data_IF_814267340153
#
_entry.id   IF_814267340153
#
_cell.length_a   1.000
_cell.length_b   1.000
_cell.length_c   1.000
_cell.angle_alpha   90.00
_cell.angle_beta   90.00
_cell.angle_gamma   90.00
#
_symmetry.space_group_name_H-M   'P 1'
#
loop_
_entity.id
_entity.type
_entity.pdbx_description
1 polymer ?
#
# COMPACT_ATOMS: atom_id res chain seq x y z
N UNK A 1 -13.94 9.61 3.59
CA UNK A 1 -13.05 10.61 3.15
C UNK A 1 -13.24 10.86 2.22
N UNK A 2 -12.44 12.09 1.79
CA UNK A 2 -13.01 12.44 0.36
C UNK A 2 -11.19 12.48 -0.37
N UNK A 3 -10.23 12.53 0.65
CA UNK A 3 -8.73 12.61 0.14
C UNK A 3 -8.07 11.80 1.01
N UNK A 4 -6.88 11.04 0.48
CA UNK A 4 -5.85 10.32 1.27
C UNK A 4 -5.41 11.30 1.95
N UNK A 5 -5.11 10.85 3.36
CA UNK A 5 -3.82 10.91 4.16
C UNK A 5 -2.56 11.49 3.35
N UNK A 6 -1.37 12.43 4.12
CA UNK A 6 0.02 12.51 3.68
C UNK A 6 0.51 11.65 3.88
N UNK A 7 0.22 11.10 5.28
CA UNK A 7 1.42 10.30 6.40
C UNK A 7 1.38 9.13 5.89
N UNK A 8 2.74 8.70 5.20
CA UNK A 8 3.15 7.22 4.52
C UNK A 8 2.42 6.25 5.31
N UNK A 9 2.77 6.26 6.85
CA UNK A 9 2.00 5.32 7.59
C UNK A 9 0.54 5.06 7.47
N UNK A 10 -0.11 6.23 7.65
CA UNK A 10 -1.60 6.39 7.79
C UNK A 10 -2.15 5.65 5.96
N UNK A 11 -1.58 6.65 5.34
CA UNK A 11 -1.98 6.39 3.93
C UNK A 11 -2.01 4.92 3.78
N UNK A 12 -0.82 4.34 4.13
CA UNK A 12 -0.89 2.68 3.74
C UNK A 12 -2.02 1.92 4.57
N UNK A 13 -1.87 2.48 5.76
CA UNK A 13 -3.10 1.55 6.40
C UNK A 13 -4.46 1.92 6.07
N UNK A 14 -4.68 3.08 5.47
CA UNK A 14 -5.83 3.29 4.60
C UNK A 14 -6.10 2.38 3.55
N UNK A 15 -5.19 2.42 2.97
CA UNK A 15 -5.20 1.76 1.71
C UNK A 15 -5.48 0.62 1.67
N UNK A 16 -4.62 0.12 2.87
CA UNK A 16 -4.78 -1.32 2.48
C UNK A 16 -5.90 -1.96 3.36
N UNK A 17 -6.71 -1.01 4.00
CA UNK A 17 -8.25 -1.30 4.92
C UNK A 17 -8.98 -1.51 3.48
N UNK A 18 -8.90 -0.04 2.81
CA UNK A 18 -10.13 -0.28 1.79
C UNK A 18 -9.87 -1.10 0.55
N UNK A 19 -8.63 -2.08 0.48
CA UNK A 19 -8.69 -3.04 -0.30
C UNK A 19 -8.71 -4.56 0.51
N UNK A 20 -9.08 -4.33 1.36
CA UNK A 20 -9.05 -5.48 2.09
C UNK A 20 -10.15 -5.88 2.35
N UNK A 21 -11.12 -4.45 2.55
CA UNK A 21 -12.66 -4.29 2.66
C UNK A 21 -13.60 -4.55 1.42
N UNK A 22 -12.72 -4.32 0.18
CA UNK A 22 -13.23 -4.82 -1.24
C UNK A 22 -14.05 -3.46 -1.70
N UNK A 23 -13.48 -2.19 -0.74
CA UNK A 23 -14.29 -1.03 -1.09
C UNK A 23 -14.14 -1.17 -3.23
N UNK A 24 -12.68 -1.02 -3.29
CA UNK A 24 -12.20 -1.03 -4.22
C UNK A 24 -11.81 -2.27 -4.76
N UNK A 25 -11.37 -2.76 -6.69
CA UNK A 25 -11.18 -3.70 -6.95
C UNK A 25 -9.51 -3.91 -6.91
N UNK A 26 -9.00 -2.95 -6.99
CA UNK A 26 -7.76 -2.23 -7.74
C UNK A 26 -6.93 -0.92 -6.68
N UNK A 27 -5.57 -1.18 -7.25
CA UNK A 27 -4.83 -0.14 -6.17
C UNK A 27 -5.59 1.43 -7.21
N UNK A 28 -5.55 1.01 -8.65
CA UNK A 28 -5.70 2.14 -9.31
C UNK A 28 -7.31 2.70 -9.29
N UNK A 29 -7.94 1.63 -9.63
CA UNK A 29 -9.30 2.13 -9.12
C UNK A 29 -9.53 3.05 -7.77
N UNK A 30 -8.86 2.41 -6.73
CA UNK A 30 -8.61 3.03 -5.23
C UNK A 30 -8.09 4.74 -5.62
N UNK A 31 -7.18 5.06 -5.90
CA UNK A 31 -6.30 5.63 -6.37
C UNK A 31 -7.17 7.03 -7.46
N UNK A 32 -7.50 6.59 -8.24
CA UNK A 32 -8.74 7.64 -9.15
C UNK A 32 -10.13 8.01 -8.58
N UNK A 33 -10.35 6.91 -7.35
CA UNK A 33 -11.33 7.60 -6.68
C UNK A 33 -11.37 8.70 -6.15
N UNK A 34 -9.66 8.46 -5.28
CA UNK A 34 -9.41 10.11 -4.85
C UNK A 34 -8.36 11.05 -5.45
N UNK A 35 -8.68 10.98 -7.02
CA UNK A 35 -7.67 12.09 -7.88
C UNK A 35 -6.40 11.84 -7.71
N UNK A 36 -5.69 10.66 -7.29
CA UNK A 36 -4.20 10.58 -7.33
C UNK A 36 -4.12 9.12 -8.62
N UNK A 37 -3.21 9.94 -8.51
CA UNK A 37 -1.95 8.84 -10.00
C UNK A 37 -2.11 7.85 -9.10
N UNK A 38 -2.27 6.03 -9.66
CA UNK A 38 -1.42 4.60 -8.72
C UNK A 38 0.20 4.95 -8.70
N UNK A 39 0.47 5.24 -10.04
CA UNK A 39 2.18 5.33 -9.99
C UNK A 39 2.68 6.56 -8.78
N UNK A 40 2.11 7.49 -8.13
CA UNK A 40 2.32 8.62 -7.50
C UNK A 40 2.56 8.16 -6.67
N UNK A 41 1.43 7.61 -5.94
CA UNK A 41 1.14 7.14 -4.53
C UNK A 41 2.26 5.76 -4.40
N UNK A 42 2.25 5.04 -5.71
CA UNK A 42 3.44 3.91 -5.65
C UNK A 42 4.51 4.71 -4.88
N UNK A 43 5.29 5.77 -6.02
CA UNK A 43 6.70 5.88 -5.51
C UNK A 43 6.87 6.84 -4.58
N UNK A 44 5.62 7.40 -3.85
CA UNK A 44 5.30 8.39 -2.81
C UNK A 44 5.94 7.10 -1.57
N UNK A 45 5.33 5.81 -1.78
CA UNK A 45 5.35 5.07 -0.53
C UNK A 45 6.54 4.00 -0.48
N UNK A 46 7.21 4.26 -2.05
CA UNK A 46 8.51 2.99 -1.54
C UNK A 46 9.58 4.09 -1.73
N UNK A 47 9.57 5.85 -1.45
CA UNK A 47 10.29 6.63 -1.03
C UNK A 47 9.97 6.55 1.04
N UNK A 48 9.30 5.44 1.08
CA UNK A 48 8.98 5.85 2.79
C UNK A 48 8.76 4.31 3.30
N UNK A 49 9.59 3.66 2.13
CA UNK A 49 9.87 2.62 2.69
C UNK A 49 8.67 1.25 3.12
N UNK A 50 8.10 1.65 2.19
CA UNK A 50 6.84 0.80 1.70
C UNK A 50 6.63 0.34 -0.06
N UNK A 51 6.58 -1.08 0.17
CA UNK A 51 5.90 -1.60 -1.24
C UNK A 51 4.85 -2.33 -1.35
N UNK A 52 4.24 -2.34 -2.48
CA UNK A 52 3.26 -2.61 -2.84
C UNK A 52 3.20 -4.43 -3.40
N UNK A 53 2.51 -4.91 -3.06
CA UNK A 53 2.67 -5.86 -3.19
C UNK A 53 0.76 -6.90 -3.99
N UNK A 54 1.54 -7.16 -5.17
CA UNK A 54 0.00 -7.62 -6.21
C UNK A 54 -0.61 -8.55 -5.53
N UNK A 55 0.47 -9.39 -5.28
CA UNK A 55 -0.18 -10.63 -4.59
C UNK A 55 -1.08 -10.35 -3.75
N UNK A 56 -1.14 -10.23 -2.58
CA UNK A 56 -1.85 -9.49 -1.64
C UNK A 56 -2.81 -8.27 -1.57
N UNK A 57 -2.63 -7.48 -2.59
CA UNK A 57 -3.09 -6.46 -2.73
C UNK A 57 -3.11 -5.27 -1.49
N UNK A 58 -2.09 -5.23 -1.26
CA UNK A 58 -1.71 -4.50 0.03
C UNK A 58 0.05 -4.03 -0.09
N UNK A 59 0.39 -2.92 0.86
CA UNK A 59 1.61 -2.48 0.67
C UNK A 59 2.10 -2.98 2.08
N UNK A 60 3.60 -3.05 2.10
CA UNK A 60 4.02 -3.67 2.88
C UNK A 60 5.47 -3.05 2.97
N UNK A 61 5.63 -3.08 4.47
CA UNK A 61 7.33 -2.32 4.70
C UNK A 61 8.06 -3.06 4.04
N UNK A 62 9.07 -2.04 3.69
CA UNK A 62 10.04 -2.59 2.44
C UNK A 62 11.17 -3.36 3.63
N UNK A 63 11.83 -4.44 3.52
CA UNK A 63 12.86 -5.05 4.28
C UNK A 63 12.06 -6.15 5.34
N UNK A 64 10.72 -6.02 5.13
CA UNK A 64 9.77 -6.79 6.37
C UNK A 64 9.97 -8.36 5.16
N UNK A 65 10.09 -7.86 4.10
CA UNK A 65 10.31 -9.52 3.44
C UNK A 65 11.76 -9.23 2.82
N UNK A 66 12.95 -8.44 2.90
CA UNK A 66 14.01 -8.73 3.17
C UNK A 66 14.69 -8.71 3.74
N UNK A 67 14.19 -8.25 5.08
CA UNK A 67 15.11 -8.90 6.32
C UNK A 67 15.76 -10.43 6.28
N UNK A 68 16.99 -10.65 6.69
CA UNK A 68 17.41 -11.59 6.44
C UNK A 68 16.59 -12.57 7.98
N UNK A 69 15.33 -13.15 7.35
CA UNK A 69 14.65 -13.83 8.18
C UNK A 69 15.20 -14.85 8.30
N UNK A 70 14.29 -15.53 9.82
CA UNK A 70 14.53 -16.87 10.11
C UNK A 70 14.01 -17.74 8.61
N UNK A 71 13.57 -18.90 8.37
CA UNK A 71 13.14 -19.34 7.43
C UNK A 71 12.13 -19.06 8.07
N UNK A 72 11.22 -18.68 7.36
CA UNK A 72 10.01 -18.81 7.64
C UNK A 72 9.02 -19.82 8.12
N UNK A 73 9.01 -19.92 8.69
CA UNK A 73 8.25 -21.03 9.31
C UNK A 73 9.24 -22.18 9.96
N UNK A 74 10.21 -21.35 10.10
CA UNK A 74 10.99 -21.83 10.46
C UNK A 74 11.82 -21.38 11.61
#
# INVERSE_FOLDING_TARGET
MEYLPQDPAILVSSINMLLRDEEFDTLESLCYSFSREPEEIKEYLIKNDYVYSEEQKQFRPVGYNEAPQPPKGE
#
